data_IF_316446633786
#
_entry.id   IF_316446633786
#
_cell.length_a   1.000
_cell.length_b   1.000
_cell.length_c   1.000
_cell.angle_alpha   90.00
_cell.angle_beta   90.00
_cell.angle_gamma   90.00
#
_symmetry.space_group_name_H-M   'P 1'
#
loop_
_entity.id
_entity.type
_entity.pdbx_description
1 polymer ?
#
# COMPACT_ATOMS: atom_id res chain seq x y z
N UNK A 1 6.66 -8.32 -22.99
CA UNK A 1 6.99 -7.65 -22.04
C UNK A 1 5.88 -6.49 -21.63
N UNK A 2 4.96 -6.44 -20.57
CA UNK A 2 3.97 -5.53 -20.07
C UNK A 2 4.46 -4.03 -20.02
N UNK A 3 3.83 -3.45 -20.73
CA UNK A 3 4.28 -1.50 -20.27
C UNK A 3 4.43 -1.18 -18.64
N UNK A 4 5.07 -0.96 -18.32
CA UNK A 4 5.64 0.22 -16.74
C UNK A 4 4.56 1.32 -16.69
N UNK A 5 4.09 1.69 -15.57
CA UNK A 5 3.67 2.61 -15.53
C UNK A 5 3.53 3.31 -14.61
N UNK A 6 3.59 5.30 -14.19
CA UNK A 6 3.88 5.44 -13.44
C UNK A 6 2.99 5.22 -12.21
N UNK A 7 3.02 4.72 -10.94
CA UNK A 7 2.03 4.47 -10.05
C UNK A 7 0.81 5.83 -9.16
N UNK A 8 1.54 6.66 -9.55
CA UNK A 8 0.60 7.65 -9.00
C UNK A 8 0.22 8.56 -10.28
N UNK A 9 0.73 8.08 -11.16
CA UNK A 9 0.15 8.90 -12.28
C UNK A 9 -1.61 7.96 -12.85
N UNK A 10 -0.94 6.59 -12.44
CA UNK A 10 -2.03 5.31 -12.30
C UNK A 10 -3.46 6.14 -11.77
N UNK A 11 -3.37 6.68 -10.79
CA UNK A 11 -4.29 6.62 -9.36
C UNK A 11 -5.26 7.63 -10.06
N UNK A 12 -3.99 8.97 -10.44
CA UNK A 12 -4.80 10.34 -10.51
C UNK A 12 -4.94 10.15 -11.83
N UNK A 13 -4.77 9.82 -13.21
CA UNK A 13 -5.86 9.64 -14.68
C UNK A 13 -7.01 9.17 -13.95
N UNK A 14 -7.39 7.42 -13.28
CA UNK A 14 -8.56 7.14 -12.74
C UNK A 14 -9.41 8.26 -12.26
N UNK A 15 -8.91 8.68 -10.88
CA UNK A 15 -9.66 9.81 -10.24
C UNK A 15 -10.12 11.15 -10.94
N UNK A 16 -9.53 11.08 -11.83
CA UNK A 16 -10.30 12.62 -13.42
C UNK A 16 -10.81 12.24 -13.74
N UNK A 17 -11.61 10.15 -14.51
CA UNK A 17 -11.93 10.10 -15.39
C UNK A 17 -13.27 9.80 -13.91
N UNK A 18 -12.52 9.57 -13.06
CA UNK A 18 -14.17 9.23 -11.63
C UNK A 18 -14.97 10.93 -11.80
N UNK A 19 -14.19 11.31 -11.04
CA UNK A 19 -14.36 13.10 -10.98
C UNK A 19 -14.79 13.80 -11.98
N UNK A 20 -14.67 13.79 -13.47
CA UNK A 20 -15.72 13.96 -14.53
C UNK A 20 -16.81 13.92 -15.18
N UNK A 21 -17.07 12.55 -13.85
CA UNK A 21 -18.35 11.86 -14.12
C UNK A 21 -19.24 11.88 -12.89
N UNK A 22 -18.48 12.07 -11.74
CA UNK A 22 -19.66 12.70 -10.67
C UNK A 22 -18.77 13.95 -10.22
N UNK A 23 -19.90 15.12 -10.14
CA UNK A 23 -19.25 16.86 -9.17
C UNK A 23 -18.72 16.43 -7.93
N UNK A 24 -19.36 15.69 -7.21
CA UNK A 24 -19.07 15.33 -5.76
C UNK A 24 -17.70 14.75 -5.32
N UNK A 25 -16.77 14.55 -6.48
CA UNK A 25 -15.35 14.45 -6.28
C UNK A 25 -14.79 15.75 -6.17
N UNK A 26 -14.03 15.75 -5.17
CA UNK A 26 -12.87 17.19 -4.84
C UNK A 26 -12.03 16.80 -4.28
N UNK A 27 -10.57 17.43 -5.32
CA UNK A 27 -9.46 16.98 -4.45
C UNK A 27 -8.59 17.99 -4.32
N UNK A 28 -7.79 17.93 -3.03
CA UNK A 28 -7.00 18.62 -2.12
C UNK A 28 -5.45 18.05 -2.05
N UNK A 29 -4.49 19.15 -2.29
CA UNK A 29 -3.42 18.71 -1.97
C UNK A 29 -2.70 19.30 -1.19
N UNK A 30 -1.44 19.08 -0.76
CA UNK A 30 -0.50 19.79 0.05
C UNK A 30 0.59 20.07 -0.38
N UNK A 31 0.66 21.06 -1.56
CA UNK A 31 1.76 21.63 -2.52
C UNK A 31 2.10 20.40 -3.10
N UNK A 32 1.89 19.58 -3.59
CA UNK A 32 2.28 18.58 -4.78
C UNK A 32 1.53 18.40 -5.88
N UNK A 33 1.89 18.39 -6.84
CA UNK A 33 1.70 18.12 -8.11
C UNK A 33 1.41 17.05 -8.83
N UNK A 34 0.75 16.60 -9.27
CA UNK A 34 0.86 15.48 -10.67
C UNK A 34 0.08 15.83 -12.51
N UNK A 35 0.69 15.43 -13.00
CA UNK A 35 0.39 16.03 -14.39
C UNK A 35 -1.11 15.51 -14.70
N UNK A 36 -2.14 14.62 -14.17
CA UNK A 36 -3.67 14.69 -14.39
C UNK A 36 -4.18 15.86 -13.34
N UNK A 37 -3.42 16.35 -12.51
CA UNK A 37 -3.99 17.14 -11.54
C UNK A 37 -4.04 18.29 -12.24
N UNK A 38 -3.57 18.95 -12.84
CA UNK A 38 -3.10 20.29 -13.34
C UNK A 38 -3.89 19.96 -14.41
N UNK A 39 -4.11 18.85 -15.02
CA UNK A 39 -5.70 18.83 -16.22
C UNK A 39 -6.93 19.01 -15.65
N UNK A 40 -6.99 18.10 -14.49
CA UNK A 40 -8.28 18.57 -13.52
C UNK A 40 -8.38 19.96 -13.31
N UNK A 41 -7.69 20.55 -12.32
CA UNK A 41 -7.53 21.41 -11.82
C UNK A 41 -8.13 23.19 -13.31
N UNK A 42 -7.36 22.83 -14.21
CA UNK A 42 -7.94 23.47 -15.34
C UNK A 42 -9.54 23.05 -16.13
N UNK A 43 -9.72 21.77 -15.75
CA UNK A 43 -11.21 21.13 -16.37
C UNK A 43 -11.79 22.19 -15.17
N UNK A 44 -11.63 21.70 -13.70
CA UNK A 44 -13.06 21.66 -12.59
C UNK A 44 -12.17 22.92 -11.43
N UNK A 45 -12.06 24.18 -11.24
CA UNK A 45 -10.97 24.99 -10.62
C UNK A 45 -11.91 24.81 -9.04
N UNK A 46 -13.10 24.50 -9.54
CA UNK A 46 -14.08 25.22 -7.89
C UNK A 46 -13.90 23.35 -7.64
N UNK A 47 -13.52 22.31 -7.71
CA UNK A 47 -13.23 21.33 -7.28
C UNK A 47 -11.83 20.29 -6.85
N UNK A 48 -10.68 21.58 -7.36
CA UNK A 48 -9.13 21.41 -6.78
C UNK A 48 -8.89 22.40 -5.83
N UNK A 49 -8.19 22.31 -4.82
CA UNK A 49 -7.05 23.03 -4.16
C UNK A 49 -6.31 22.63 -3.67
N UNK A 50 -5.44 23.50 -3.62
CA UNK A 50 -4.00 23.48 -3.00
C UNK A 50 -4.30 24.18 -1.88
N UNK A 51 -3.75 23.44 -0.88
CA UNK A 51 -4.12 23.96 0.53
C UNK A 51 -2.59 24.45 1.22
N UNK A 52 -1.67 24.28 0.33
CA UNK A 52 -0.46 24.40 0.84
C UNK A 52 0.25 23.45 1.73
N UNK A 53 1.37 23.52 2.21
CA UNK A 53 2.46 22.26 3.17
C UNK A 53 1.23 22.62 4.64
N UNK A 54 0.19 22.31 4.77
CA UNK A 54 -0.68 22.38 5.77
C UNK A 54 -1.82 20.89 6.09
N UNK A 55 -1.30 19.78 5.83
CA UNK A 55 -2.23 18.55 6.14
C UNK A 55 -2.78 18.42 6.95
N UNK A 56 -2.49 18.60 7.93
CA UNK A 56 -3.75 18.65 9.19
C UNK A 56 -4.84 19.33 9.05
N UNK A 57 -4.72 21.15 8.03
CA UNK A 57 -5.88 21.55 7.82
C UNK A 57 -6.81 21.23 6.72
N UNK A 58 -5.34 20.75 5.84
CA UNK A 58 -6.12 19.59 4.60
C UNK A 58 -6.99 18.83 4.97
N UNK A 59 -7.08 17.77 6.19
CA UNK A 59 -7.69 16.83 6.49
C UNK A 59 -8.74 17.61 7.44
N UNK A 60 -8.91 18.49 7.90
CA UNK A 60 -9.87 19.07 8.71
C UNK A 60 -11.00 19.86 7.44
N UNK A 61 -10.45 20.62 6.59
CA UNK A 61 -11.10 20.89 5.17
C UNK A 61 -11.65 19.70 4.90
N UNK A 62 -11.38 18.63 4.61
CA UNK A 62 -12.18 17.42 3.59
C UNK A 62 -13.08 16.73 4.57
N UNK A 63 -13.17 17.12 5.97
CA UNK A 63 -14.29 16.12 6.55
C UNK A 63 -15.13 17.29 6.26
N UNK A 64 -14.91 18.65 6.49
CA UNK A 64 -16.00 19.35 6.40
C UNK A 64 -16.96 19.32 4.92
N UNK A 65 -16.40 19.22 3.93
CA UNK A 65 -16.56 18.65 2.35
C UNK A 65 -17.20 16.90 2.67
N UNK A 66 -16.75 16.39 2.84
CA UNK A 66 -17.52 15.01 2.94
C UNK A 66 -18.92 14.98 3.61
N UNK A 67 -18.61 15.92 5.12
CA UNK A 67 -20.37 15.96 5.73
C UNK A 67 -20.99 16.65 5.21
N UNK A 68 -20.89 17.64 4.01
CA UNK A 68 -21.33 17.90 2.81
C UNK A 68 -22.31 16.96 1.28
N UNK A 69 -21.51 16.10 2.07
CA UNK A 69 -22.06 15.03 0.67
C UNK A 69 -20.90 15.13 0.01
N UNK A 70 -19.77 15.67 -0.17
CA UNK A 70 -18.68 15.05 -1.19
C UNK A 70 -17.84 14.36 -1.16
N UNK A 71 -17.38 13.56 -2.35
CA UNK A 71 -16.13 12.61 -2.06
C UNK A 71 -14.55 13.02 -2.11
N UNK A 72 -14.34 13.71 -1.02
CA UNK A 72 -12.75 14.43 -0.94
C UNK A 72 -11.69 13.16 -1.46
N UNK A 73 -10.62 13.70 -2.27
CA UNK A 73 -9.48 12.79 -2.28
C UNK A 73 -8.30 13.78 -2.02
N UNK A 74 -7.63 13.35 -0.89
CA UNK A 74 -6.63 14.30 -0.39
C UNK A 74 -5.51 13.86 -0.54
N UNK A 75 -4.34 14.41 -1.14
CA UNK A 75 -2.61 13.96 -1.44
C UNK A 75 -1.42 14.15 -0.89
N UNK A 76 -0.66 13.83 -0.71
CA UNK A 76 0.85 14.29 0.33
C UNK A 76 1.60 13.03 0.32
N UNK A 77 2.70 13.35 0.86
CA UNK A 77 3.60 12.53 1.11
C UNK A 77 3.25 11.97 2.21
N UNK A 78 3.98 10.65 2.14
CA UNK A 78 3.12 9.09 3.50
C UNK A 78 3.47 9.82 4.88
N UNK A 79 4.54 10.02 5.45
CA UNK A 79 4.77 10.96 6.44
C UNK A 79 3.86 11.82 7.03
N UNK A 80 3.70 12.76 6.03
CA UNK A 80 2.79 14.25 6.60
C UNK A 80 1.33 14.43 6.15
N UNK A 81 0.77 13.09 5.45
CA UNK A 81 -0.76 12.44 5.24
C UNK A 81 -1.02 11.73 6.30
N UNK A 82 0.08 11.05 7.16
CA UNK A 82 -0.48 10.78 8.03
C UNK A 82 0.08 10.93 9.31
N UNK A 83 1.49 10.99 9.82
CA UNK A 83 1.89 10.49 11.08
C UNK A 83 1.37 12.65 11.80
N UNK A 84 1.84 13.11 10.40
CA UNK A 84 1.64 14.55 10.77
C UNK A 84 -0.02 14.82 11.03
N UNK A 85 -0.63 14.28 10.42
CA UNK A 85 -2.07 14.17 10.43
C UNK A 85 -3.23 13.41 11.24
N UNK A 86 -2.51 12.13 11.93
CA UNK A 86 -3.03 11.41 12.82
C UNK A 86 -4.29 11.45 13.41
N UNK A 87 -3.98 12.86 14.11
CA UNK A 87 -5.09 13.10 15.51
C UNK A 87 -6.77 13.76 14.70
N UNK A 88 -6.42 14.36 13.62
CA UNK A 88 -7.52 15.37 12.36
C UNK A 88 -7.93 13.80 11.79
N UNK A 89 -6.98 12.77 11.18
CA UNK A 89 -7.58 11.31 10.83
C UNK A 89 -8.68 10.76 11.74
N UNK A 90 -8.14 11.12 12.97
CA UNK A 90 -8.63 10.19 14.10
C UNK A 90 -10.23 10.57 14.07
N UNK A 91 -10.08 11.93 14.87
CA UNK A 91 -11.18 12.59 15.24
C UNK A 91 -12.05 12.92 14.01
N UNK A 92 -11.62 13.42 12.77
CA UNK A 92 -12.51 14.11 11.69
C UNK A 92 -13.01 13.77 11.13
N UNK A 93 -11.89 12.23 10.58
CA UNK A 93 -12.31 11.27 9.46
C UNK A 93 -13.18 10.32 10.08
N UNK A 94 -12.29 9.68 11.23
CA UNK A 94 -12.27 8.06 10.85
C UNK A 94 -13.87 8.04 12.55
N UNK A 95 -13.93 8.93 13.47
CA UNK A 95 -14.46 8.83 14.27
C UNK A 95 -16.15 9.23 13.58
N UNK A 96 -16.01 10.05 13.08
CA UNK A 96 -17.24 10.53 12.37
C UNK A 96 -17.73 9.52 10.71
N UNK A 97 -16.74 8.56 10.51
CA UNK A 97 -17.21 7.56 9.80
C UNK A 97 -17.56 8.56 8.22
N UNK A 98 -16.51 9.47 7.72
CA UNK A 98 -16.41 10.18 6.78
C UNK A 98 -16.17 9.34 5.33
N UNK A 99 -16.72 9.80 4.45
CA UNK A 99 -16.06 9.10 2.99
C UNK A 99 -14.54 10.15 2.32
N UNK A 100 -13.90 9.95 3.10
CA UNK A 100 -12.31 10.68 2.47
C UNK A 100 -11.41 9.76 1.67
N UNK A 101 -11.14 9.90 0.81
CA UNK A 101 -9.88 9.11 0.10
C UNK A 101 -8.75 10.10 0.64
N UNK A 102 -7.34 9.34 1.22
CA UNK A 102 -6.68 10.12 2.01
C UNK A 102 -5.39 8.72 0.66
N UNK A 103 -4.73 9.66 -0.03
CA UNK A 103 -3.35 9.22 -0.89
C UNK A 103 -2.21 9.44 -0.47
N UNK A 104 -1.33 8.42 -0.14
CA UNK A 104 -0.30 8.55 0.22
C UNK A 104 0.46 8.24 -0.32
N UNK A 105 1.49 8.79 -1.06
CA UNK A 105 2.49 8.75 -2.01
C UNK A 105 4.07 8.67 -1.18
N UNK A 106 4.53 7.63 -1.78
CA UNK A 106 5.90 7.62 -1.67
C UNK A 106 6.10 6.62 0.16
N UNK A 107 5.20 5.11 -0.32
CA UNK A 107 6.13 3.62 0.58
C UNK A 107 7.29 3.15 0.88
N UNK A 108 7.91 3.12 1.91
CA UNK A 108 9.07 2.48 1.72
C UNK A 108 9.99 3.66 2.15
N UNK A 109 11.40 3.48 1.19
CA UNK A 109 12.17 4.62 0.78
C UNK A 109 12.33 4.71 -0.15
N UNK A 110 10.89 5.10 -1.05
CA UNK A 110 10.64 6.10 -1.83
C UNK A 110 11.32 7.44 -2.29
N UNK A 111 11.30 8.03 -1.01
CA UNK A 111 12.00 9.46 -1.02
C UNK A 111 13.13 9.61 -0.64
N UNK A 112 13.90 8.34 -0.49
CA UNK A 112 15.13 8.04 0.27
C UNK A 112 16.12 8.95 0.50
N UNK A 113 16.14 9.87 -0.76
CA UNK A 113 17.29 10.51 -1.34
C UNK A 113 16.79 12.37 -0.14
N UNK A 114 15.66 12.33 0.25
CA UNK A 114 14.94 13.42 1.15
C UNK A 114 15.54 13.10 2.35
N UNK A 115 15.65 11.77 2.98
CA UNK A 115 16.11 11.76 4.05
C UNK A 115 14.96 10.91 4.87
N UNK A 116 15.51 10.57 6.23
CA UNK A 116 14.79 9.85 7.36
C UNK A 116 13.12 10.45 7.72
N UNK A 117 13.13 12.03 7.30
CA UNK A 117 11.74 12.61 7.90
C UNK A 117 10.53 12.08 5.84
N UNK A 118 10.98 11.79 5.33
CA UNK A 118 10.12 11.38 4.28
C UNK A 118 9.80 9.99 3.66
N UNK A 119 10.57 9.18 4.87
CA UNK A 119 10.60 7.79 4.97
C UNK A 119 8.82 7.15 5.39
N UNK A 120 8.62 6.58 4.45
CA UNK A 120 7.39 6.06 4.85
C UNK A 120 7.06 4.45 4.78
N UNK A 121 7.61 4.67 6.59
CA UNK A 121 8.04 3.29 7.29
C UNK A 121 7.18 2.84 8.53
N UNK A 122 6.62 4.13 9.00
CA UNK A 122 5.75 4.47 10.40
C UNK A 122 4.36 4.11 10.44
N UNK A 123 3.82 4.84 8.65
CA UNK A 123 2.07 5.35 8.15
C UNK A 123 1.61 4.07 8.40
N UNK A 124 1.96 2.98 7.82
CA UNK A 124 1.20 1.66 8.19
C UNK A 124 0.83 1.67 9.33
N UNK A 125 1.95 1.00 10.48
CA UNK A 125 1.45 1.36 11.83
C UNK A 125 0.40 1.68 12.70
N UNK A 126 1.24 3.26 12.42
CA UNK A 126 0.05 4.18 12.98
C UNK A 126 -1.07 4.34 12.23
N UNK A 127 -1.29 4.09 11.02
CA UNK A 127 -2.79 4.08 10.65
C UNK A 127 -3.77 3.06 11.17
N UNK A 128 -2.69 1.86 11.17
CA UNK A 128 -3.46 0.01 12.17
C UNK A 128 -4.47 0.78 13.04
N UNK A 129 -3.95 1.64 14.07
CA UNK A 129 -4.60 2.51 15.25
C UNK A 129 -6.00 2.76 15.34
N UNK A 130 -5.74 3.56 13.98
CA UNK A 130 -7.05 4.17 13.86
C UNK A 130 -8.25 3.66 13.25
N UNK A 131 -9.44 3.47 14.08
CA UNK A 131 -10.76 2.79 13.87
C UNK A 131 -11.46 2.87 12.97
N UNK A 132 -11.89 2.40 12.25
CA UNK A 132 -12.95 2.39 10.83
C UNK A 132 -11.98 2.95 9.82
N UNK A 133 -11.01 2.84 10.04
CA UNK A 133 -9.98 3.02 8.65
C UNK A 133 -10.07 1.91 7.86
N UNK A 134 -10.15 2.16 6.73
CA UNK A 134 -9.70 1.03 5.58
C UNK A 134 -8.06 1.43 4.95
N UNK A 135 -7.43 0.47 4.84
CA UNK A 135 -5.98 0.31 4.55
C UNK A 135 -5.65 -0.17 3.32
N UNK A 136 -5.55 -0.04 2.35
CA UNK A 136 -5.17 -0.21 1.10
C UNK A 136 -3.70 0.07 0.85
N UNK A 137 -3.01 -0.48 0.35
CA UNK A 137 -1.29 -0.79 0.26
C UNK A 137 -1.24 -1.56 -1.64
N UNK A 138 -0.95 -0.17 -2.43
CA UNK A 138 -0.81 -0.93 -3.87
C UNK A 138 0.90 -1.28 -4.72
N UNK A 139 0.03 -2.73 -4.79
CA UNK A 139 1.52 -3.11 -5.48
C UNK A 139 2.02 -2.86 -7.15
N UNK A 140 0.88 -2.42 -7.80
CA UNK A 140 1.20 -2.29 -8.90
C UNK A 140 0.15 -1.73 -9.82
N UNK A 141 0.43 -0.68 -10.97
CA UNK A 141 -1.02 -0.07 -11.63
C UNK A 141 -2.50 -0.52 -11.55
N UNK A 142 -2.73 -1.72 -11.63
CA UNK A 142 -4.07 -1.97 -12.33
C UNK A 142 -4.69 -1.98 -10.53
N UNK A 143 -3.70 -2.32 -8.90
CA UNK A 143 -4.42 -2.21 -8.12
C UNK A 143 -4.89 -0.77 -7.56
N UNK A 144 -3.17 0.31 -8.05
CA UNK A 144 -3.97 1.40 -8.24
C UNK A 144 -5.36 2.04 -8.80
N UNK A 145 -5.59 1.95 -10.17
CA UNK A 145 -6.54 2.17 -10.45
C UNK A 145 -7.90 1.52 -9.92
N UNK A 146 -7.91 0.41 -9.44
CA UNK A 146 -9.02 0.00 -8.31
C UNK A 146 -9.54 0.81 -7.45
N UNK A 147 -8.36 0.47 -6.50
CA UNK A 147 -8.37 1.81 -5.57
C UNK A 147 -8.85 3.04 -6.09
N UNK A 148 -8.34 3.97 -6.80
CA UNK A 148 -9.34 5.45 -7.55
C UNK A 148 -10.38 5.28 -7.79
N UNK A 149 -11.08 4.07 -8.44
CA UNK A 149 -12.42 3.88 -9.30
C UNK A 149 -13.27 3.60 -8.48
N UNK A 150 -13.06 2.76 -6.74
CA UNK A 150 -13.69 2.85 -5.92
C UNK A 150 -13.76 4.22 -4.73
N UNK A 151 -13.80 5.18 -5.46
CA UNK A 151 -13.77 6.21 -3.96
C UNK A 151 -15.32 6.68 -3.89
N UNK A 152 -15.95 6.51 -5.19
CA UNK A 152 -17.52 6.77 -4.66
C UNK A 152 -18.24 5.72 -4.09
N UNK A 153 -17.68 4.41 -3.77
CA UNK A 153 -17.98 3.62 -3.04
C UNK A 153 -18.23 3.60 -1.92
N UNK A 154 -16.89 4.23 -1.44
CA UNK A 154 -16.49 4.47 0.12
C UNK A 154 -17.71 5.03 1.12
N UNK A 155 -18.00 4.60 2.19
CA UNK A 155 -18.62 4.79 2.95
C UNK A 155 -18.04 5.08 4.44
N UNK A 156 -16.58 5.16 4.33
CA UNK A 156 -15.61 5.43 5.50
C UNK A 156 -14.36 5.74 4.92
N UNK A 157 -13.65 6.60 5.42
CA UNK A 157 -12.31 6.97 5.55
C UNK A 157 -11.11 5.46 4.82
N UNK A 158 -10.48 6.19 4.19
CA UNK A 158 -9.69 4.91 3.04
C UNK A 158 -8.34 5.88 3.42
N UNK A 159 -7.50 4.88 3.46
CA UNK A 159 -5.70 5.24 3.31
C UNK A 159 -5.33 4.38 2.24
N UNK A 160 -4.85 5.18 1.47
CA UNK A 160 -4.16 4.35 -0.11
C UNK A 160 -3.40 4.48 -0.22
N UNK A 161 -2.24 3.47 0.06
CA UNK A 161 -0.91 3.82 -0.23
C UNK A 161 0.08 3.29 -1.46
N UNK A 162 0.71 3.87 -2.27
CA UNK A 162 0.71 3.91 -3.59
C UNK A 162 2.86 4.70 -3.41
N UNK A 163 2.85 4.34 -4.16
CA UNK A 163 4.57 4.47 -4.79
C UNK A 163 4.81 5.42 -5.78
N UNK A 164 6.00 6.04 -5.97
CA UNK A 164 6.23 6.52 -7.09
C UNK A 164 7.42 5.78 -7.90
N UNK A 165 7.51 6.31 -9.26
CA UNK A 165 7.68 5.55 -9.80
C UNK A 165 7.12 4.38 -10.94
N UNK A 166 7.56 3.72 -12.16
CA UNK A 166 6.66 3.19 -13.01
C UNK A 166 6.80 1.52 -12.21
N UNK A 167 5.69 0.72 -12.59
CA UNK A 167 5.37 -0.29 -12.28
C UNK A 167 5.11 -1.52 -13.40
N UNK A 168 5.23 -2.70 -13.42
CA UNK A 168 4.29 -3.61 -14.11
C UNK A 168 2.98 -3.97 -13.16
N UNK A 169 2.13 -4.15 -14.07
CA UNK A 169 0.49 -4.89 -13.55
C UNK A 169 1.54 -6.40 -13.20
N UNK A 170 1.04 -6.96 -12.09
CA UNK A 170 1.52 -8.09 -11.24
C UNK A 170 0.44 -9.27 -12.45
N UNK A 171 0.85 -10.39 -12.54
CA UNK A 171 0.04 -11.44 -13.06
C UNK A 171 -0.67 -12.95 -12.14
N UNK A 172 -1.72 -12.19 -11.51
CA UNK A 172 -2.88 -12.48 -10.67
C UNK A 172 -3.58 -14.16 -11.15
N UNK A 173 -3.13 -15.00 -10.60
CA UNK A 173 -4.24 -16.39 -10.74
C UNK A 173 -5.71 -16.35 -9.85
N UNK A 174 -6.02 -15.58 -9.33
CA UNK A 174 -7.77 -15.46 -8.40
C UNK A 174 -8.32 -14.38 -9.76
N UNK A 175 -9.39 -15.01 -10.07
CA UNK A 175 -10.37 -13.60 -10.68
C UNK A 175 -10.83 -12.85 -9.89
N UNK A 176 -10.80 -12.94 -8.53
CA UNK A 176 -11.83 -12.23 -7.69
C UNK A 176 -11.08 -11.62 -6.95
N UNK A 177 -9.71 -10.99 -7.09
CA UNK A 177 -8.77 -10.94 -6.58
C UNK A 177 -8.98 -9.12 -5.58
N UNK A 178 -9.82 -8.62 -6.51
CA UNK A 178 -10.25 -7.14 -5.79
C UNK A 178 -10.89 -7.06 -4.79
N UNK A 179 -12.10 -8.26 -4.77
CA UNK A 179 -12.82 -8.46 -3.94
C UNK A 179 -11.98 -9.56 -2.81
N UNK A 180 -11.37 -10.29 -2.79
CA UNK A 180 -10.66 -10.81 -1.63
C UNK A 180 -9.63 -9.87 -1.07
N UNK A 181 -9.39 -9.13 -1.26
CA UNK A 181 -8.00 -8.55 -0.79
C UNK A 181 -7.01 -8.58 -1.04
N UNK A 182 -6.63 -9.43 -1.74
CA UNK A 182 -5.68 -10.04 -1.97
C UNK A 182 -5.33 -10.63 -3.28
N UNK A 183 -4.18 -10.74 -3.85
CA UNK A 183 -3.41 -11.57 -5.17
C UNK A 183 -3.33 -12.75 -4.77
N UNK A 184 -3.06 -13.86 -5.64
CA UNK A 184 -2.71 -15.38 -5.76
C UNK A 184 -1.55 -14.50 -7.21
N UNK A 185 -0.34 -14.92 -6.85
CA UNK A 185 0.79 -14.94 -7.78
C UNK A 185 1.63 -16.11 -8.12
N UNK A 186 1.34 -16.72 -7.62
CA UNK A 186 1.95 -18.22 -7.00
C UNK A 186 1.10 -19.24 -6.06
N UNK A 187 0.42 -20.37 -6.79
CA UNK A 187 -0.31 -21.36 -7.00
C UNK A 187 0.20 -22.40 -6.52
N UNK A 188 1.38 -23.01 -5.63
CA UNK A 188 2.14 -23.79 -5.55
C UNK A 188 1.71 -24.70 -3.90
N UNK A 189 1.65 -26.50 -4.56
CA UNK A 189 1.25 -26.97 -2.83
C UNK A 189 2.31 -26.95 -1.90
N UNK A 190 3.17 -26.24 -1.71
CA UNK A 190 4.50 -26.18 -0.44
C UNK A 190 3.70 -26.15 0.40
N UNK A 191 4.21 -26.31 1.74
CA UNK A 191 4.25 -26.47 3.20
C UNK A 191 4.36 -24.60 3.24
N UNK A 192 5.29 -24.20 2.42
CA UNK A 192 5.44 -23.09 2.95
C UNK A 192 4.75 -21.82 1.82
N UNK A 193 4.34 -20.95 2.31
CA UNK A 193 3.92 -19.78 1.76
C UNK A 193 4.50 -18.45 1.97
N UNK A 194 4.59 -17.47 0.92
CA UNK A 194 5.04 -16.36 0.38
C UNK A 194 4.44 -15.36 0.71
N UNK A 195 4.14 -14.51 1.70
CA UNK A 195 3.25 -13.39 1.77
C UNK A 195 4.18 -12.14 1.38
N UNK A 196 3.40 -11.00 0.59
CA UNK A 196 4.16 -9.20 0.62
C UNK A 196 2.61 -8.31 0.68
N UNK A 197 2.99 -7.45 0.63
CA UNK A 197 2.64 -6.48 0.38
C UNK A 197 2.91 -5.03 -0.20
N UNK A 198 2.37 -4.42 -1.36
CA UNK A 198 3.05 -3.31 -1.92
C UNK A 198 4.08 -3.45 -2.83
N UNK A 199 4.93 -2.60 -3.62
CA UNK A 199 5.80 -2.24 -4.12
C UNK A 199 6.92 -3.59 -4.03
N UNK A 200 7.30 -3.91 -3.23
CA UNK A 200 8.35 -4.76 -2.34
C UNK A 200 8.26 -6.06 -3.26
N UNK A 201 7.03 -6.57 -3.60
CA UNK A 201 6.12 -7.70 -4.33
C UNK A 201 7.27 -8.02 -5.34
N UNK A 202 7.57 -7.14 -6.33
CA UNK A 202 8.07 -7.01 -7.53
C UNK A 202 9.64 -7.60 -7.45
N UNK A 203 10.35 -7.51 -6.52
CA UNK A 203 11.80 -7.46 -5.84
C UNK A 203 11.64 -8.84 -5.45
N UNK A 204 10.41 -9.25 -4.33
CA UNK A 204 10.45 -10.68 -4.17
C UNK A 204 9.90 -11.72 -5.12
N UNK A 205 9.51 -11.26 -6.36
CA UNK A 205 9.21 -12.28 -7.52
C UNK A 205 10.63 -12.75 -8.15
N UNK A 206 11.17 -11.49 -8.25
CA UNK A 206 12.60 -11.58 -8.87
C UNK A 206 13.17 -12.66 -8.24
N UNK A 207 13.82 -12.19 -6.75
CA UNK A 207 14.10 -13.09 -5.76
C UNK A 207 13.60 -14.29 -6.12
N UNK A 208 12.39 -14.61 -6.10
CA UNK A 208 11.93 -16.37 -5.94
C UNK A 208 12.46 -16.99 -7.00
N UNK A 209 11.53 -16.38 -8.39
CA UNK A 209 12.29 -16.38 -9.79
C UNK A 209 13.36 -17.04 -10.01
N UNK A 210 14.45 -16.43 -9.16
CA UNK A 210 16.18 -16.90 -9.14
C UNK A 210 16.68 -18.08 -8.22
N UNK A 211 14.88 -18.62 -7.72
CA UNK A 211 15.62 -19.35 -6.56
C UNK A 211 15.12 -20.34 -6.79
N UNK A 212 13.59 -20.76 -7.69
CA UNK A 212 13.02 -21.89 -7.98
C UNK A 212 13.70 -22.21 -9.85
N UNK A 213 14.48 -21.69 -10.17
CA UNK A 213 15.45 -22.39 -11.21
C UNK A 213 16.59 -22.97 -10.75
N UNK A 214 16.53 -22.96 -9.89
CA UNK A 214 17.80 -23.83 -8.98
C UNK A 214 17.03 -24.93 -8.12
N UNK A 215 16.33 -24.79 -7.11
CA UNK A 215 15.55 -25.59 -6.39
C UNK A 215 14.32 -26.41 -6.92
N UNK A 216 13.79 -26.08 -7.71
CA UNK A 216 12.55 -26.98 -8.23
C UNK A 216 11.01 -26.53 -7.34
N UNK A 217 11.37 -25.56 -6.60
CA UNK A 217 9.88 -25.31 -5.35
C UNK A 217 8.79 -24.50 -6.12
N UNK A 218 7.59 -25.26 -5.52
CA UNK A 218 6.31 -24.39 -5.86
C UNK A 218 6.21 -24.13 -4.80
N UNK A 219 5.84 -22.71 -4.28
CA UNK A 219 5.28 -21.91 -3.50
C UNK A 219 4.17 -21.65 -3.65
N UNK A 220 2.82 -21.49 -2.72
CA UNK A 220 1.90 -20.34 -2.64
C UNK A 220 2.65 -18.89 -2.47
N UNK A 221 2.17 -18.09 -3.49
CA UNK A 221 2.50 -16.33 -3.41
C UNK A 221 1.63 -15.71 -3.41
N UNK A 222 1.48 -14.97 -2.37
CA UNK A 222 -0.01 -13.89 -2.17
C UNK A 222 0.59 -12.29 -1.82
N UNK A 223 0.31 -11.37 -2.77
CA UNK A 223 0.24 -10.17 -2.32
C UNK A 223 -0.98 -9.81 -1.70
N UNK A 224 -0.92 -8.94 -0.62
CA UNK A 224 -2.00 -8.92 0.21
C UNK A 224 -1.87 -7.33 0.15
N UNK A 225 -2.90 -6.98 -0.73
CA UNK A 225 -3.28 -5.44 -0.60
C UNK A 225 -4.30 -4.36 0.06
N UNK A 226 -5.51 -5.12 0.71
CA UNK A 226 -6.06 -5.15 1.93
C UNK A 226 -5.60 -4.87 3.39
N UNK A 227 -4.97 -4.43 3.77
CA UNK A 227 -3.95 -4.25 5.06
C UNK A 227 -5.43 -3.94 6.24
N UNK A 228 -6.47 -3.72 6.26
CA UNK A 228 -7.33 -2.85 7.23
C UNK A 228 -8.92 -2.90 6.46
N UNK A 229 -9.79 -3.86 6.68
CA UNK A 229 -10.04 -4.85 7.57
C UNK A 229 -8.43 -6.18 6.85
N UNK A 230 -8.08 -6.86 7.44
CA UNK A 230 -7.46 -7.79 6.91
C UNK A 230 -8.26 -8.80 6.36
N UNK A 231 -7.96 -9.22 5.07
CA UNK A 231 -9.12 -10.48 4.85
C UNK A 231 -8.40 -11.86 5.16
N UNK A 232 -8.44 -12.44 6.56
CA UNK A 232 -8.15 -13.17 7.46
C UNK A 232 -9.18 -14.65 7.09
N UNK A 233 -10.14 -14.21 7.13
CA UNK A 233 -11.52 -15.18 6.97
C UNK A 233 -11.32 -16.03 5.25
N UNK A 234 -10.94 -15.34 4.32
CA UNK A 234 -10.55 -15.43 2.76
C UNK A 234 -9.41 -15.79 2.58
N UNK A 235 -8.31 -15.51 3.61
CA UNK A 235 -6.45 -16.15 3.50
C UNK A 235 -6.64 -17.66 4.43
N UNK A 236 -7.56 -17.75 5.30
CA UNK A 236 -7.39 -19.09 6.29
C UNK A 236 -7.82 -20.39 5.63
N UNK A 237 -8.51 -20.65 4.40
CA UNK A 237 -8.90 -21.47 3.78
C UNK A 237 -7.40 -21.76 2.76
N UNK A 238 -6.55 -21.24 2.40
CA UNK A 238 -5.44 -21.14 1.15
C UNK A 238 -4.48 -21.21 2.22
N UNK A 239 -4.08 -21.48 3.70
CA UNK A 239 -2.97 -21.24 4.57
C UNK A 239 -2.99 -22.24 5.36
N UNK A 240 -4.21 -23.33 5.14
CA UNK A 240 -4.62 -23.81 6.40
C UNK A 240 -3.52 -25.51 6.88
N UNK A 241 -2.78 -25.46 5.55
CA UNK A 241 -1.91 -26.44 5.36
C UNK A 241 -0.30 -26.35 5.35
N UNK A 242 -0.41 -25.26 5.72
CA UNK A 242 1.03 -24.27 5.52
C UNK A 242 1.54 -24.58 7.07
N UNK A 243 2.63 -24.44 7.02
CA UNK A 243 3.87 -24.98 8.32
C UNK A 243 4.58 -23.72 8.20
N UNK A 244 5.10 -23.09 7.11
CA UNK A 244 5.91 -21.97 7.29
C UNK A 244 5.34 -21.19 6.63
N UNK A 245 5.19 -19.41 6.82
CA UNK A 245 4.85 -18.22 6.09
C UNK A 245 6.12 -17.56 6.30
N UNK A 246 6.64 -17.03 5.07
CA UNK A 246 7.50 -16.15 4.25
C UNK A 246 7.16 -15.08 4.27
N UNK A 247 7.11 -13.74 5.31
CA UNK A 247 6.59 -12.32 5.31
C UNK A 247 7.88 -11.34 4.29
N UNK A 248 7.39 -10.55 3.76
CA UNK A 248 8.25 -9.48 2.89
C UNK A 248 7.68 -8.17 2.87
N UNK A 249 8.04 -7.32 3.48
CA UNK A 249 7.60 -6.05 3.30
C UNK A 249 8.70 -4.93 3.75
N UNK A 250 8.41 -3.83 2.55
CA UNK A 250 9.29 -2.71 3.56
C UNK A 250 8.41 -1.47 3.89
N UNK A 251 8.87 -2.49 5.59
CA UNK A 251 8.08 -1.29 6.91
C UNK A 251 8.50 -2.13 7.76
N UNK A 252 7.71 -1.86 8.76
CA UNK A 252 8.24 -1.60 10.00
C UNK A 252 7.33 -3.11 10.56
N UNK A 253 7.70 -3.78 11.61
CA UNK A 253 7.11 -5.17 12.26
C UNK A 253 5.62 -4.71 12.92
N UNK A 254 5.36 -3.42 13.18
CA UNK A 254 4.23 -2.59 13.85
C UNK A 254 3.35 -2.69 12.23
N UNK A 255 3.69 -2.53 11.35
CA UNK A 255 2.73 -2.43 10.26
C UNK A 255 2.07 -3.55 10.02
N UNK A 256 2.34 -4.50 8.39
CA UNK A 256 1.24 -5.15 7.84
C UNK A 256 1.74 -6.48 8.72
N UNK A 257 3.33 -6.56 9.10
CA UNK A 257 3.73 -7.87 9.68
C UNK A 257 2.60 -8.57 10.66
N UNK A 258 2.27 -7.65 11.59
CA UNK A 258 1.51 -7.92 12.52
C UNK A 258 0.39 -8.65 12.55
N UNK A 259 -0.41 -8.48 11.59
CA UNK A 259 -1.57 -8.92 10.98
C UNK A 259 -1.16 -10.38 10.31
N UNK A 260 -0.13 -10.33 10.17
CA UNK A 260 0.34 -11.94 9.17
C UNK A 260 0.89 -12.83 10.70
N UNK A 261 1.51 -11.87 11.38
CA UNK A 261 1.69 -12.98 12.92
C UNK A 261 0.14 -12.99 13.48
N UNK A 262 -0.66 -12.54 13.74
CA UNK A 262 -1.95 -12.66 13.87
C UNK A 262 -2.75 -13.68 13.09
N UNK A 263 -2.01 -13.53 11.56
CA UNK A 263 -2.87 -14.77 11.08
C UNK A 263 -2.56 -16.08 11.17
N UNK A 264 -1.19 -16.14 11.16
CA UNK A 264 -0.01 -17.36 11.81
C UNK A 264 -0.99 -18.02 13.18
N UNK A 265 -1.01 -17.44 13.84
CA UNK A 265 -2.02 -17.37 15.28
C UNK A 265 -3.08 -18.49 15.15
N UNK A 266 -4.35 -17.87 13.98
CA UNK A 266 -5.52 -18.22 14.10
C UNK A 266 -5.62 -19.66 12.98
N UNK A 267 -4.23 -19.76 11.98
CA UNK A 267 -3.98 -21.38 11.30
C UNK A 267 -4.19 -22.23 12.54
N UNK A 268 -4.88 -23.38 11.70
CA UNK A 268 -4.67 -24.66 12.53
C UNK A 268 -3.32 -25.08 12.33
N UNK A 269 -2.51 -25.22 11.94
CA UNK A 269 -1.07 -25.54 12.21
C UNK A 269 0.03 -24.68 12.55
N UNK A 270 -0.87 -23.12 12.91
CA UNK A 270 0.22 -21.98 13.88
C UNK A 270 1.69 -22.07 12.94
N UNK A 271 1.67 -21.82 11.69
CA UNK A 271 2.92 -21.65 10.91
C UNK A 271 4.01 -21.06 11.63
N UNK A 272 5.09 -21.44 11.48
CA UNK A 272 6.83 -20.57 11.45
C UNK A 272 6.54 -19.52 10.76
N UNK A 273 6.76 -17.96 11.56
CA UNK A 273 6.72 -16.84 10.71
C UNK A 273 8.21 -16.15 10.52
N UNK A 274 8.45 -16.23 9.14
CA UNK A 274 9.63 -15.59 9.18
C UNK A 274 9.87 -14.57 8.45
N UNK A 275 10.17 -13.39 9.10
CA UNK A 275 9.96 -11.47 8.95
C UNK A 275 11.07 -11.49 7.63
N UNK A 276 11.06 -11.08 6.47
CA UNK A 276 12.03 -9.96 5.91
C UNK A 276 11.29 -8.56 5.99
N UNK A 277 11.92 -7.71 6.91
CA UNK A 277 11.30 -6.72 7.14
C UNK A 277 12.53 -5.18 7.18
N UNK A 278 12.23 -4.05 7.37
CA UNK A 278 12.71 -2.87 7.33
C UNK A 278 13.30 -2.89 9.21
N UNK A 279 14.41 -2.78 9.79
CA UNK A 279 14.51 -2.72 11.26
C UNK A 279 14.18 -1.36 11.50
N UNK A 280 13.74 -1.60 12.90
CA UNK A 280 12.66 -0.31 13.35
C UNK A 280 13.74 0.82 13.87
N UNK A 281 14.42 1.23 13.13
CA UNK A 281 15.01 2.72 13.26
C UNK A 281 14.93 3.73 12.96
N UNK A 282 15.43 5.13 12.59
CA UNK A 282 16.13 5.95 12.11
C UNK A 282 16.88 5.98 10.56
N UNK A 283 16.76 6.04 9.56
CA UNK A 283 17.74 5.89 8.20
C UNK A 283 18.30 6.82 8.09
N UNK A 284 19.13 7.96 8.21
CA UNK A 284 20.32 9.31 8.47
C UNK A 284 20.86 9.35 7.15
N UNK A 285 20.54 8.29 6.41
CA UNK A 285 21.57 8.01 4.91
C UNK A 285 20.66 8.39 3.94
N UNK A 286 21.23 9.74 3.41
CA UNK A 286 20.42 10.00 1.74
C UNK A 286 21.17 9.46 0.91
N UNK A 287 20.66 8.38 0.39
CA UNK A 287 21.28 7.28 -1.14
C UNK A 287 20.05 7.39 -1.79
N UNK A 288 19.65 6.34 -2.75
CA UNK A 288 18.93 5.56 -3.74
C UNK A 288 18.17 4.90 -2.92
N UNK A 289 17.13 4.68 -3.75
CA UNK A 289 16.61 3.52 -2.78
C UNK A 289 16.87 1.95 -2.77
N UNK A 290 17.46 1.93 -4.29
CA UNK A 290 18.19 0.36 -4.45
C UNK A 290 19.11 0.53 -3.38
N UNK A 291 20.09 1.43 -3.14
CA UNK A 291 21.54 1.57 -1.66
C UNK A 291 20.71 1.38 -0.82
N UNK A 292 19.38 2.11 -0.09
CA UNK A 292 18.34 1.80 1.33
C UNK A 292 18.39 -0.04 1.32
N UNK A 293 17.31 -0.05 0.06
CA UNK A 293 17.00 -1.21 -0.24
C UNK A 293 17.68 -2.83 -0.01
N UNK A 294 19.36 -2.23 0.01
CA UNK A 294 20.66 -2.90 0.04
C UNK A 294 21.17 -2.82 1.43
N UNK A 295 21.04 -1.68 2.04
CA UNK A 295 21.50 -1.32 3.44
C UNK A 295 20.81 -2.43 4.54
N UNK A 296 19.28 -2.54 4.22
CA UNK A 296 18.25 -3.15 5.11
C UNK A 296 17.80 -4.64 4.23
N UNK A 297 18.89 -5.23 3.31
CA UNK A 297 18.38 -6.42 2.81
C UNK A 297 17.43 -6.83 2.01
N UNK A 298 16.57 -5.80 1.55
CA UNK A 298 15.35 -6.07 0.75
C UNK A 298 15.71 -5.86 -0.91
N UNK A 299 17.30 -6.27 -1.33
CA UNK A 299 17.38 -6.65 -2.77
C UNK A 299 16.90 -7.98 -2.96
N UNK A 300 17.13 -8.12 -4.20
CA UNK A 300 15.98 -9.41 -4.71
C UNK A 300 17.29 -10.50 -4.15
N UNK A 301 18.43 -10.36 -4.57
CA UNK A 301 19.47 -11.19 -4.35
C UNK A 301 19.81 -11.55 -2.53
N UNK A 302 19.31 -10.81 -1.51
CA UNK A 302 19.18 -10.97 -0.44
C UNK A 302 18.24 -11.58 -0.08
N UNK A 303 16.99 -11.23 -0.79
CA UNK A 303 15.09 -12.07 -0.27
C UNK A 303 15.81 -13.07 -0.53
N UNK A 304 16.55 -13.24 -2.47
CA UNK A 304 16.52 -14.72 -2.45
C UNK A 304 17.66 -16.11 -1.89
N UNK A 305 18.79 -15.24 -0.60
CA UNK A 305 19.42 -15.84 0.04
C UNK A 305 18.80 -16.11 1.22
N UNK A 306 17.81 -15.75 1.71
CA UNK A 306 16.57 -16.14 2.73
C UNK A 306 15.71 -16.84 2.10
N UNK A 307 15.27 -17.09 1.01
CA UNK A 307 14.22 -18.36 0.22
C UNK A 307 14.86 -19.05 0.25
N UNK A 308 16.47 -19.21 -0.12
CA UNK A 308 16.87 -20.62 -0.29
C UNK A 308 16.88 -21.23 1.16
N UNK A 309 17.16 -20.44 2.73
CA UNK A 309 17.12 -21.22 3.37
C UNK A 309 15.79 -21.77 4.36
N UNK A 310 14.49 -21.56 3.70
CA UNK A 310 13.29 -21.40 3.79
C UNK A 310 12.13 -22.04 3.22
N UNK A 311 12.90 -22.53 1.67
CA UNK A 311 12.41 -23.37 0.49
C UNK A 311 12.84 -24.58 0.70
#
# INVERSE_FOLDING_TARGET
MGNSEEMRDAFFNEIVEVGNSDDRVVILSADHGAEALSKFEQGSPTRYFNIGIAEQNMVSVSAGLAAFGKYPVIYGISPFVSLRALEQITLDLAAMNLPVTIVSVGAGFTYSTDGATHHGLQDVGAMMTVPNLTILNSSDPQNTRLFASETLSSTGPRYVRIEKGPLRNLERRNPDWAEDGFSILGNGQSTTAILSTGAITHALLEAYQSVTSTLKTDSLIVDVHLLKPFPFKKLEPLLSDVEKIIFVDEGYASGAASQVLRLAQMLPKRPQVVEILVEEKFYFVGSSRQEMRSLVGLQPIQISEILRLHL
#
